data_IF_986510628353
#
_entry.id   IF_986510628353
#
_cell.length_a   1.000
_cell.length_b   1.000
_cell.length_c   1.000
_cell.angle_alpha   90.00
_cell.angle_beta   90.00
_cell.angle_gamma   90.00
#
_symmetry.space_group_name_H-M   'P 1'
#
loop_
_entity.id
_entity.type
_entity.pdbx_description
1 polymer ?
#
# COMPACT_ATOMS: atom_id res chain seq x y z
N UNK A 1 -64.44 64.55 -0.33
CA UNK A 1 -64.59 63.75 -1.77
C UNK A 1 -63.37 63.79 -2.50
N UNK A 2 -63.08 62.72 -3.35
CA UNK A 2 -62.20 62.51 -4.63
C UNK A 2 -60.72 62.39 -3.92
N UNK A 3 -60.70 61.10 -4.34
CA UNK A 3 -58.88 60.15 -4.23
C UNK A 3 -58.21 61.24 -5.61
N UNK A 4 -56.94 61.66 -5.71
CA UNK A 4 -55.89 61.62 -6.82
C UNK A 4 -54.96 61.17 -6.54
N UNK A 5 -54.13 60.26 -7.36
CA UNK A 5 -52.90 59.25 -6.98
C UNK A 5 -51.98 59.91 -8.20
N UNK A 6 -51.02 59.41 -8.33
CA UNK A 6 -49.28 60.05 -8.09
C UNK A 6 -49.11 60.29 -9.56
N UNK A 7 -48.35 61.21 -9.74
CA UNK A 7 -46.95 61.47 -11.48
C UNK A 7 -46.77 60.92 -11.64
N UNK A 8 -46.99 60.14 -12.75
CA UNK A 8 -45.77 59.72 -13.71
C UNK A 8 -44.94 59.89 -14.67
N UNK A 9 -43.68 60.18 -15.15
CA UNK A 9 -42.96 59.77 -16.61
C UNK A 9 -42.28 61.77 -17.26
N UNK A 10 -41.43 61.06 -17.19
CA UNK A 10 -40.66 60.92 -18.67
C UNK A 10 -39.07 60.94 -18.85
N UNK A 11 -39.03 59.81 -19.40
CA UNK A 11 -37.92 59.37 -20.19
C UNK A 11 -36.50 60.53 -21.23
N UNK A 12 -35.45 60.14 -21.47
CA UNK A 12 -34.52 59.84 -22.70
C UNK A 12 -34.09 58.88 -23.09
N UNK A 13 -33.88 58.87 -24.16
CA UNK A 13 -33.43 57.49 -25.09
C UNK A 13 -31.94 57.38 -24.30
N UNK A 14 -31.07 55.90 -24.34
CA UNK A 14 -29.94 55.88 -24.61
C UNK A 14 -29.78 54.76 -26.32
N UNK A 15 -28.66 55.53 -26.86
CA UNK A 15 -28.44 54.57 -28.17
C UNK A 15 -27.57 53.67 -28.03
N UNK A 16 -27.31 52.56 -28.36
CA UNK A 16 -26.86 51.41 -28.98
C UNK A 16 -25.71 51.47 -29.24
N UNK A 17 -24.24 50.82 -28.19
CA UNK A 17 -22.69 50.01 -29.09
C UNK A 17 -22.87 48.80 -28.23
N UNK A 18 -23.05 47.71 -29.08
CA UNK A 18 -21.87 46.49 -29.07
C UNK A 18 -21.55 45.91 -28.29
N UNK A 19 -21.79 44.73 -27.38
CA UNK A 19 -21.19 43.57 -26.55
C UNK A 19 -20.13 43.46 -27.16
N UNK A 20 -18.53 43.30 -26.23
CA UNK A 20 -17.76 42.83 -26.47
C UNK A 20 -17.74 41.77 -24.65
N UNK A 21 -17.85 40.46 -25.02
CA UNK A 21 -17.74 39.26 -23.72
C UNK A 21 -16.60 39.41 -23.29
N UNK A 22 -16.37 38.98 -21.64
CA UNK A 22 -15.47 39.35 -20.91
C UNK A 22 -14.57 37.57 -21.31
N UNK A 23 -13.19 38.42 -21.28
CA UNK A 23 -11.78 36.80 -21.51
C UNK A 23 -11.79 36.98 -19.77
N UNK A 24 -11.95 36.02 -18.79
CA UNK A 24 -11.46 35.80 -17.46
C UNK A 24 -11.43 34.35 -17.26
N UNK A 25 -12.02 33.25 -17.99
CA UNK A 25 -11.91 31.96 -18.02
C UNK A 25 -11.28 30.77 -18.32
N UNK A 26 -9.99 31.31 -18.85
CA UNK A 26 -9.12 30.55 -19.59
C UNK A 26 -7.80 30.36 -18.83
N UNK A 27 -7.21 30.79 -17.99
CA UNK A 27 -6.02 30.58 -17.71
C UNK A 27 -6.16 29.09 -16.25
N UNK A 28 -7.23 29.41 -15.86
CA UNK A 28 -7.64 28.29 -14.64
C UNK A 28 -7.85 26.89 -15.55
N UNK A 29 -8.33 26.65 -16.90
CA UNK A 29 -8.90 25.06 -17.68
C UNK A 29 -7.59 24.77 -18.22
N UNK A 30 -6.84 25.35 -18.18
CA UNK A 30 -5.69 25.16 -18.83
C UNK A 30 -4.63 24.53 -18.26
N UNK A 31 -4.50 25.09 -16.69
CA UNK A 31 -3.51 24.26 -16.29
C UNK A 31 -3.68 23.10 -15.15
N UNK A 32 -5.24 22.66 -15.31
CA UNK A 32 -6.16 21.58 -15.18
C UNK A 32 -5.94 20.22 -16.27
N UNK A 33 -6.09 21.14 -17.61
CA UNK A 33 -5.77 20.41 -18.47
C UNK A 33 -4.73 19.65 -18.68
N UNK A 34 -3.64 20.32 -18.49
CA UNK A 34 -2.13 20.24 -18.68
C UNK A 34 -1.79 19.25 -17.55
N UNK A 35 -2.41 19.52 -16.36
CA UNK A 35 -1.88 18.48 -15.05
C UNK A 35 -2.62 17.12 -15.46
N UNK A 36 -4.23 16.94 -15.46
CA UNK A 36 -4.41 15.44 -16.24
C UNK A 36 -3.83 15.17 -17.44
N UNK A 37 -3.74 15.83 -18.19
CA UNK A 37 -2.76 15.56 -19.83
C UNK A 37 -1.45 14.77 -19.26
N UNK A 38 -0.47 15.57 -17.88
CA UNK A 38 0.41 14.89 -17.61
C UNK A 38 0.58 13.57 -16.40
N UNK A 39 -0.55 13.59 -15.55
CA UNK A 39 -0.93 12.40 -15.00
C UNK A 39 -1.81 11.74 -16.12
N UNK A 40 -2.64 11.44 -17.07
CA UNK A 40 -2.49 10.81 -18.15
C UNK A 40 -1.81 10.01 -18.44
N UNK A 41 -0.47 10.95 -18.69
CA UNK A 41 0.42 10.50 -19.72
C UNK A 41 1.91 9.13 -18.97
N UNK A 42 1.78 10.11 -17.63
CA UNK A 42 2.95 9.26 -17.17
C UNK A 42 1.50 8.01 -16.02
N UNK A 43 0.55 7.70 -15.92
CA UNK A 43 -0.27 6.36 -15.69
C UNK A 43 -0.14 5.93 -16.92
N UNK A 44 -0.02 6.02 -18.47
CA UNK A 44 0.08 5.04 -19.89
C UNK A 44 1.30 4.50 -19.90
N UNK A 45 2.51 4.51 -19.31
CA UNK A 45 3.31 4.07 -19.90
C UNK A 45 4.26 3.17 -18.50
N UNK A 46 3.36 2.81 -17.73
CA UNK A 46 3.81 1.18 -17.17
C UNK A 46 3.61 0.91 -16.62
N UNK A 47 3.28 -0.16 -17.62
CA UNK A 47 2.96 -1.45 -17.81
C UNK A 47 4.37 -2.09 -18.06
N UNK A 48 4.97 -3.19 -17.45
CA UNK A 48 6.12 -3.64 -17.48
C UNK A 48 6.53 -4.04 -19.22
N UNK A 49 6.87 -2.74 -20.20
CA UNK A 49 7.50 -3.05 -21.34
C UNK A 49 8.47 -4.06 -21.18
N UNK A 50 7.76 -5.20 -21.89
CA UNK A 50 9.01 -6.40 -21.74
C UNK A 50 9.94 -6.38 -23.05
N UNK A 51 11.27 -5.46 -22.78
CA UNK A 51 11.91 -5.34 -24.27
C UNK A 51 11.66 -6.28 -25.31
N UNK A 52 11.74 -6.71 -26.33
CA UNK A 52 11.46 -7.61 -26.94
C UNK A 52 12.59 -8.56 -26.84
N UNK A 53 11.96 -9.90 -26.13
CA UNK A 53 13.06 -11.00 -25.43
C UNK A 53 14.47 -11.14 -26.52
N UNK A 54 14.08 -11.02 -27.51
CA UNK A 54 15.08 -11.27 -28.85
C UNK A 54 16.27 -10.31 -28.81
N UNK A 55 15.93 -8.64 -28.64
CA UNK A 55 16.91 -8.04 -28.59
C UNK A 55 17.60 -8.45 -27.26
N UNK A 56 17.06 -8.45 -26.09
CA UNK A 56 18.05 -8.87 -24.84
C UNK A 56 18.76 -10.02 -24.83
N UNK A 57 17.75 -10.77 -25.64
CA UNK A 57 19.07 -12.23 -26.30
C UNK A 57 20.24 -11.51 -26.94
N UNK A 58 20.17 -11.23 -28.12
CA UNK A 58 20.88 -10.50 -29.00
C UNK A 58 21.72 -9.70 -28.32
N UNK A 59 21.91 -8.82 -27.29
CA UNK A 59 22.75 -7.66 -26.32
C UNK A 59 23.38 -9.05 -25.22
N UNK A 60 23.17 -10.00 -25.06
CA UNK A 60 23.60 -11.32 -24.04
C UNK A 60 24.29 -12.08 -24.97
N UNK A 61 24.17 -12.27 -26.16
CA UNK A 61 24.90 -13.52 -26.73
C UNK A 61 25.71 -13.49 -28.18
N UNK A 62 24.76 -12.00 -28.63
CA UNK A 62 24.90 -11.49 -29.70
C UNK A 62 24.47 -12.19 -31.32
N UNK A 63 24.31 -11.46 -32.02
CA UNK A 63 22.85 -12.10 -32.76
C UNK A 63 22.91 -13.45 -33.60
N UNK A 64 23.63 -13.59 -34.27
CA UNK A 64 24.55 -14.51 -34.64
C UNK A 64 23.99 -15.97 -33.53
N UNK A 65 24.51 -15.98 -32.46
CA UNK A 65 24.11 -16.68 -31.78
C UNK A 65 22.68 -16.89 -31.20
N UNK A 66 22.35 -15.68 -31.10
CA UNK A 66 20.94 -15.65 -31.19
C UNK A 66 19.84 -16.54 -31.29
N UNK A 67 19.99 -16.66 -32.94
CA UNK A 67 19.51 -17.36 -33.80
C UNK A 67 20.48 -18.77 -33.93
N UNK A 68 21.22 -18.92 -33.20
CA UNK A 68 21.37 -20.45 -33.01
C UNK A 68 20.88 -20.89 -31.35
N UNK A 69 20.58 -19.92 -30.74
CA UNK A 69 19.58 -20.66 -29.24
C UNK A 69 18.30 -20.60 -29.83
N UNK A 70 17.29 -19.82 -30.64
CA UNK A 70 16.22 -19.64 -31.23
C UNK A 70 15.92 -20.97 -32.12
N UNK A 71 16.48 -21.51 -32.81
CA UNK A 71 16.75 -22.84 -33.55
C UNK A 71 16.64 -23.88 -32.88
N UNK A 72 17.87 -23.68 -31.95
CA UNK A 72 17.97 -25.00 -30.61
C UNK A 72 16.71 -25.31 -29.99
N UNK A 73 16.43 -23.86 -29.38
CA UNK A 73 14.47 -23.84 -28.48
C UNK A 73 13.49 -24.88 -29.35
N UNK A 74 13.80 -24.93 -30.23
CA UNK A 74 12.36 -24.69 -31.57
C UNK A 74 12.58 -26.34 -31.84
N UNK A 75 13.74 -27.10 -31.82
CA UNK A 75 13.98 -28.10 -32.03
C UNK A 75 13.92 -28.75 -30.87
N UNK A 76 14.30 -28.14 -29.59
CA UNK A 76 14.22 -29.16 -28.17
C UNK A 76 12.51 -29.36 -27.75
N UNK A 77 11.55 -28.20 -28.45
CA UNK A 77 10.50 -28.07 -28.05
C UNK A 77 9.17 -28.64 -28.83
N UNK A 78 10.19 -29.05 -30.15
CA UNK A 78 9.27 -29.97 -31.61
C UNK A 78 9.76 -31.05 -30.95
N UNK A 79 10.97 -31.60 -30.15
CA UNK A 79 10.71 -33.30 -29.92
C UNK A 79 10.44 -33.60 -28.92
N UNK A 80 10.18 -32.53 -27.43
CA UNK A 80 10.00 -32.57 -26.09
C UNK A 80 8.97 -31.44 -25.51
N UNK A 81 8.19 -30.75 -26.46
CA UNK A 81 7.27 -29.86 -25.69
C UNK A 81 6.48 -30.28 -24.75
N UNK A 82 5.86 -31.68 -24.54
CA UNK A 82 4.88 -32.21 -23.97
C UNK A 82 5.66 -32.09 -21.97
N UNK A 83 7.12 -31.96 -22.35
CA UNK A 83 7.56 -32.36 -20.96
C UNK A 83 8.45 -30.93 -21.05
N UNK A 84 8.87 -30.28 -21.66
CA UNK A 84 9.54 -29.01 -21.89
C UNK A 84 8.22 -28.01 -20.76
N UNK A 85 9.23 -27.42 -19.73
CA UNK A 85 7.99 -26.35 -18.74
C UNK A 85 9.02 -25.04 -18.76
N UNK A 86 10.27 -25.01 -19.59
CA UNK A 86 10.55 -23.64 -19.36
C UNK A 86 11.83 -23.71 -20.12
N UNK A 87 12.85 -22.97 -20.94
CA UNK A 87 14.12 -22.91 -21.56
C UNK A 87 14.26 -21.46 -21.13
N UNK A 88 15.49 -21.37 -20.72
CA UNK A 88 16.18 -20.59 -20.12
C UNK A 88 18.04 -20.22 -20.55
N UNK A 89 18.46 -19.10 -21.17
CA UNK A 89 19.82 -18.57 -21.16
C UNK A 89 20.51 -18.00 -19.78
N UNK A 90 21.34 -18.28 -19.67
CA UNK A 90 21.71 -17.62 -18.37
C UNK A 90 23.78 -17.66 -18.39
N UNK A 91 23.99 -17.69 -17.48
CA UNK A 91 25.27 -17.24 -17.41
C UNK A 91 26.40 -15.75 -18.10
N UNK A 92 27.67 -15.56 -17.87
CA UNK A 92 28.23 -14.40 -17.80
C UNK A 92 28.52 -13.83 -18.81
N UNK A 93 27.41 -13.31 -19.68
CA UNK A 93 27.31 -12.07 -20.39
C UNK A 93 27.42 -10.96 -19.52
N UNK A 94 26.82 -10.45 -18.45
CA UNK A 94 27.01 -9.35 -17.50
C UNK A 94 28.33 -9.50 -16.70
N UNK A 95 29.09 -10.04 -16.84
CA UNK A 95 30.37 -10.01 -15.86
C UNK A 95 31.55 -9.16 -17.16
N UNK A 96 30.89 -7.67 -17.77
CA UNK A 96 31.55 -7.73 -18.73
C UNK A 96 32.82 -6.35 -17.76
N UNK A 97 32.82 -6.34 -16.69
CA UNK A 97 33.42 -5.07 -15.54
C UNK A 97 34.73 -6.35 -15.96
N UNK A 98 35.21 -6.89 -16.20
CA UNK A 98 36.87 -7.51 -15.22
C UNK A 98 37.42 -9.02 -16.11
N UNK A 99 36.84 -8.97 -17.72
CA UNK A 99 37.41 -10.06 -18.56
C UNK A 99 38.22 -9.12 -19.78
N UNK A 100 39.46 -9.45 -19.89
CA UNK A 100 40.26 -9.19 -20.83
C UNK A 100 39.61 -9.18 -21.88
N UNK A 101 39.92 -8.78 -23.27
CA UNK A 101 39.41 -8.54 -24.78
C UNK A 101 40.12 -9.81 -25.61
N UNK A 102 40.65 -10.97 -24.86
CA UNK A 102 41.33 -11.39 -25.98
C UNK A 102 40.51 -12.81 -25.37
N UNK A 103 39.48 -13.57 -24.88
CA UNK A 103 39.01 -15.13 -24.79
C UNK A 103 38.40 -15.34 -25.92
N UNK A 104 38.02 -15.61 -27.04
CA UNK A 104 37.35 -15.66 -28.20
C UNK A 104 35.67 -16.33 -28.36
N UNK A 105 35.26 -17.08 -27.17
CA UNK A 105 34.67 -18.19 -27.45
C UNK A 105 33.84 -18.65 -26.17
N UNK A 106 32.89 -18.18 -25.87
CA UNK A 106 32.03 -18.79 -24.59
C UNK A 106 31.01 -19.63 -24.69
N UNK A 107 30.73 -20.48 -23.40
CA UNK A 107 29.94 -21.57 -23.87
C UNK A 107 28.52 -21.12 -23.23
N UNK A 108 27.14 -21.24 -24.44
CA UNK A 108 25.59 -20.50 -23.75
C UNK A 108 25.31 -21.68 -22.96
N UNK A 109 25.17 -21.60 -21.85
CA UNK A 109 24.42 -22.06 -20.72
C UNK A 109 23.29 -21.70 -20.78
N UNK A 110 22.26 -23.33 -21.48
CA UNK A 110 20.38 -23.42 -21.68
C UNK A 110 20.62 -23.75 -20.57
N UNK A 111 19.26 -23.10 -19.49
CA UNK A 111 18.62 -23.93 -18.34
C UNK A 111 17.54 -24.63 -19.53
N UNK A 112 16.87 -25.72 -19.00
CA UNK A 112 16.09 -26.44 -19.93
C UNK A 112 15.11 -27.28 -18.57
N UNK A 113 14.19 -26.60 -18.22
CA UNK A 113 13.49 -27.04 -17.05
C UNK A 113 12.38 -28.31 -17.29
N UNK A 114 12.75 -29.70 -17.37
CA UNK A 114 11.79 -30.70 -17.96
C UNK A 114 11.10 -31.10 -16.62
N UNK A 115 9.38 -31.48 -16.63
CA UNK A 115 8.61 -31.77 -16.03
C UNK A 115 9.05 -33.79 -16.35
N UNK A 116 9.04 -34.06 -14.75
CA UNK A 116 9.13 -35.11 -14.96
C UNK A 116 8.51 -35.99 -13.54
N UNK A 117 7.21 -34.90 -13.03
CA UNK A 117 6.52 -35.46 -11.69
C UNK A 117 5.51 -36.62 -12.36
N UNK A 118 5.95 -37.22 -13.33
CA UNK A 118 4.76 -38.51 -14.13
C UNK A 118 5.55 -39.69 -14.32
N UNK A 119 7.38 -39.45 -14.15
CA UNK A 119 7.99 -40.46 -14.78
C UNK A 119 8.07 -41.57 -13.47
N UNK A 120 7.76 -42.55 -13.95
CA UNK A 120 8.26 -43.89 -12.65
C UNK A 120 8.64 -44.79 -13.29
N UNK A 121 9.09 -45.09 -14.37
CA UNK A 121 9.97 -46.17 -15.13
C UNK A 121 11.43 -46.16 -14.44
N UNK A 122 12.40 -45.02 -14.71
CA UNK A 122 13.69 -45.21 -14.30
C UNK A 122 13.59 -44.16 -13.40
N UNK A 123 15.16 -44.25 -12.63
CA UNK A 123 15.51 -43.01 -11.41
C UNK A 123 15.48 -41.49 -12.21
N UNK A 124 15.45 -40.71 -11.08
CA UNK A 124 15.80 -39.23 -11.81
C UNK A 124 17.59 -39.12 -12.37
N UNK A 125 17.97 -39.44 -11.68
CA UNK A 125 19.84 -39.10 -12.28
C UNK A 125 19.69 -40.36 -13.68
N UNK A 126 19.09 -41.14 -13.78
CA UNK A 126 18.92 -42.21 -15.51
C UNK A 126 18.35 -41.63 -16.42
N UNK A 127 17.07 -40.53 -15.51
CA UNK A 127 16.39 -39.78 -16.66
C UNK A 127 17.37 -38.24 -17.07
N UNK A 128 17.85 -37.93 -16.08
CA UNK A 128 18.68 -36.49 -16.64
C UNK A 128 19.88 -36.81 -17.43
N UNK A 129 20.57 -37.80 -17.11
CA UNK A 129 21.43 -38.35 -17.80
C UNK A 129 21.30 -38.71 -19.33
N UNK A 130 19.87 -39.32 -19.22
CA UNK A 130 19.62 -39.59 -21.00
C UNK A 130 19.39 -38.28 -21.71
N UNK A 131 18.87 -37.85 -20.55
CA UNK A 131 17.87 -35.92 -21.47
C UNK A 131 19.40 -35.28 -21.51
N UNK A 132 20.41 -35.33 -20.85
CA UNK A 132 21.81 -34.65 -21.11
C UNK A 132 21.91 -34.74 -22.46
N UNK A 133 22.39 -36.36 -23.08
CA UNK A 133 22.86 -36.70 -23.79
C UNK A 133 22.57 -36.40 -24.93
N UNK A 134 20.73 -36.69 -24.96
CA UNK A 134 19.89 -35.93 -26.20
C UNK A 134 19.95 -34.93 -26.52
N UNK A 135 19.74 -34.03 -25.29
CA UNK A 135 20.13 -32.17 -25.63
C UNK A 135 21.08 -31.88 -26.10
N UNK A 136 22.71 -32.43 -26.28
CA UNK A 136 23.55 -32.46 -26.23
C UNK A 136 23.71 -32.67 -28.00
N UNK A 137 23.01 -34.14 -28.63
CA UNK A 137 23.41 -34.25 -29.27
C UNK A 137 22.86 -33.41 -30.27
N UNK A 138 21.57 -32.55 -30.09
CA UNK A 138 20.55 -32.09 -30.61
C UNK A 138 21.44 -30.64 -30.57
N UNK A 139 22.14 -30.14 -29.73
CA UNK A 139 22.74 -28.58 -30.02
C UNK A 139 23.83 -28.97 -31.16
N UNK A 140 24.79 -29.87 -30.98
CA UNK A 140 26.23 -29.56 -31.08
C UNK A 140 26.05 -29.34 -33.03
N UNK A 141 25.27 -30.13 -33.62
CA UNK A 141 24.87 -29.32 -35.52
C UNK A 141 24.82 -28.01 -35.34
N UNK A 142 23.69 -27.52 -34.07
CA UNK A 142 23.74 -25.68 -34.79
C UNK A 142 24.14 -25.08 -34.13
N UNK A 143 25.24 -25.41 -32.98
CA UNK A 143 26.24 -24.79 -32.72
C UNK A 143 27.40 -25.26 -31.24
N UNK A 144 28.47 -25.66 -31.44
CA UNK A 144 29.27 -26.09 -30.85
C UNK A 144 29.05 -25.43 -29.56
N UNK A 145 28.38 -24.04 -29.44
CA UNK A 145 28.78 -23.19 -28.14
C UNK A 145 27.52 -23.64 -27.09
N UNK A 146 26.27 -24.31 -27.75
CA UNK A 146 25.54 -24.56 -26.91
C UNK A 146 25.85 -25.23 -25.96
N UNK A 147 25.27 -25.19 -24.68
CA UNK A 147 25.79 -26.28 -23.24
C UNK A 147 24.17 -26.11 -22.72
N UNK A 148 23.79 -27.25 -22.80
CA UNK A 148 22.63 -27.68 -22.06
C UNK A 148 22.37 -28.10 -21.26
N UNK A 149 21.91 -27.30 -20.09
CA UNK A 149 21.58 -27.54 -18.64
C UNK A 149 20.28 -27.95 -18.16
N UNK A 150 19.61 -29.53 -18.31
CA UNK A 150 18.53 -29.93 -18.07
C UNK A 150 18.83 -30.03 -16.43
N UNK A 151 17.70 -29.19 -16.40
CA UNK A 151 16.78 -29.62 -14.91
C UNK A 151 15.40 -29.95 -14.57
N UNK A 152 16.02 -31.41 -13.75
CA UNK A 152 14.40 -31.78 -13.65
C UNK A 152 13.28 -31.09 -12.61
N UNK A 153 12.25 -30.94 -12.81
CA UNK A 153 11.33 -29.77 -12.40
C UNK A 153 10.97 -29.99 -10.90
N UNK A 154 10.98 -31.22 -10.18
CA UNK A 154 11.24 -31.29 -8.64
C UNK A 154 12.20 -30.80 -8.14
N UNK A 155 13.79 -31.26 -8.91
CA UNK A 155 15.22 -30.99 -8.36
C UNK A 155 14.93 -29.58 -8.38
N UNK A 156 14.94 -29.21 -9.25
CA UNK A 156 14.65 -27.54 -9.64
C UNK A 156 14.04 -26.88 -8.13
N UNK A 157 12.78 -27.06 -8.12
CA UNK A 157 11.98 -26.37 -7.22
C UNK A 157 12.47 -26.54 -5.92
N UNK A 158 12.99 -27.87 -5.48
CA UNK A 158 13.59 -28.42 -4.28
C UNK A 158 14.76 -27.22 -3.81
N UNK A 159 16.02 -26.86 -5.04
CA UNK A 159 16.73 -26.41 -5.12
C UNK A 159 16.58 -24.74 -5.10
N UNK A 160 15.45 -24.62 -5.40
CA UNK A 160 15.42 -22.95 -4.99
C UNK A 160 14.96 -22.97 -3.90
N UNK A 161 14.32 -23.68 -3.06
CA UNK A 161 13.46 -23.91 -1.79
C UNK A 161 15.26 -23.51 -0.61
N UNK A 162 15.89 -24.97 -1.01
CA UNK A 162 17.33 -24.82 -0.40
C UNK A 162 18.02 -23.58 -0.70
N UNK A 163 18.02 -22.65 -1.53
CA UNK A 163 18.56 -21.80 -1.57
C UNK A 163 19.97 -21.93 -2.92
N UNK A 164 19.67 -22.65 -3.74
CA UNK A 164 20.82 -22.82 -4.62
C UNK A 164 21.64 -21.59 -5.06
N UNK A 165 22.75 -21.49 -5.20
CA UNK A 165 23.28 -19.91 -5.49
C UNK A 165 23.38 -20.13 -7.24
N UNK A 166 23.64 -21.20 -7.95
CA UNK A 166 23.55 -21.23 -9.53
C UNK A 166 22.15 -21.52 -9.69
N UNK A 167 20.69 -21.57 -9.37
CA UNK A 167 19.67 -21.61 -9.61
C UNK A 167 19.05 -19.99 -9.02
N UNK A 168 19.86 -19.40 -8.01
CA UNK A 168 19.05 -17.96 -8.01
C UNK A 168 19.77 -17.37 -9.07
N UNK A 169 20.94 -17.46 -9.55
CA UNK A 169 21.23 -16.48 -10.61
C UNK A 169 20.71 -16.63 -11.98
N UNK A 170 20.20 -18.42 -12.13
CA UNK A 170 19.39 -18.93 -13.49
C UNK A 170 18.04 -17.87 -13.30
N UNK A 171 17.44 -17.54 -12.28
CA UNK A 171 16.58 -16.62 -12.06
C UNK A 171 16.47 -15.99 -11.85
N UNK A 172 17.31 -14.98 -11.24
CA UNK A 172 17.87 -13.75 -11.38
C UNK A 172 17.83 -12.98 -12.95
N UNK A 173 18.65 -13.75 -13.72
CA UNK A 173 19.73 -13.36 -14.48
C UNK A 173 19.22 -13.98 -15.82
N UNK A 174 18.45 -15.03 -15.86
CA UNK A 174 18.12 -15.78 -17.32
C UNK A 174 16.94 -15.25 -18.02
N UNK A 175 17.33 -15.14 -19.45
CA UNK A 175 16.78 -14.70 -20.49
C UNK A 175 15.69 -15.57 -20.75
N UNK A 176 14.48 -15.76 -20.47
CA UNK A 176 13.50 -17.10 -21.10
C UNK A 176 13.29 -16.41 -22.68
N UNK A 177 13.47 -17.94 -23.17
CA UNK A 177 13.02 -18.46 -24.36
C UNK A 177 12.32 -18.58 -24.63
N UNK A 178 11.69 -19.98 -24.10
CA UNK A 178 10.55 -20.80 -24.16
C UNK A 178 9.81 -20.85 -22.27
N UNK A 179 8.54 -20.13 -22.27
CA UNK A 179 7.97 -20.48 -21.14
C UNK A 179 6.68 -21.41 -20.97
N UNK A 180 5.98 -22.50 -20.40
CA UNK A 180 4.59 -22.88 -20.35
C UNK A 180 3.94 -22.40 -19.62
N UNK A 181 4.26 -21.23 -18.59
CA UNK A 181 3.89 -20.03 -17.12
C UNK A 181 4.58 -20.55 -15.89
N UNK A 182 5.61 -21.19 -15.78
CA UNK A 182 6.37 -21.58 -14.84
C UNK A 182 7.38 -20.92 -14.50
N UNK A 183 8.64 -20.46 -15.05
CA UNK A 183 10.02 -19.86 -15.04
C UNK A 183 9.20 -18.10 -14.50
N UNK A 184 8.55 -17.62 -15.65
CA UNK A 184 8.70 -16.37 -16.15
C UNK A 184 7.66 -15.68 -14.14
N UNK A 185 6.65 -16.56 -13.86
CA UNK A 185 6.27 -16.27 -12.15
C UNK A 185 7.35 -16.54 -11.29
N UNK A 186 7.72 -17.39 -11.18
CA UNK A 186 8.75 -17.39 -10.55
C UNK A 186 9.95 -16.61 -10.23
N UNK A 187 10.66 -16.58 -11.47
CA UNK A 187 11.56 -14.98 -11.46
C UNK A 187 11.04 -13.38 -11.37
N UNK A 188 9.15 -13.49 -11.46
CA UNK A 188 8.43 -12.36 -10.81
C UNK A 188 8.81 -12.49 -9.63
N UNK A 189 8.49 -13.80 -8.93
CA UNK A 189 8.33 -14.25 -7.40
C UNK A 189 9.54 -13.78 -6.45
N UNK A 190 10.91 -14.47 -7.58
CA UNK A 190 12.31 -13.85 -6.70
C UNK A 190 12.45 -12.07 -6.92
N UNK A 191 12.09 -11.65 -8.07
CA UNK A 191 12.36 -10.15 -8.00
C UNK A 191 11.35 -9.18 -6.99
N UNK A 192 10.50 -9.88 -6.39
CA UNK A 192 9.53 -9.30 -5.67
C UNK A 192 9.82 -9.52 -4.14
N UNK A 193 11.06 -10.49 -3.76
CA UNK A 193 11.68 -10.71 -2.60
C UNK A 193 10.56 -11.94 -1.86
N UNK A 194 10.01 -12.72 -2.41
CA UNK A 194 8.78 -13.66 -2.08
C UNK A 194 9.56 -14.97 -2.25
N UNK A 195 10.67 -15.12 -2.59
CA UNK A 195 11.87 -16.36 -2.49
C UNK A 195 13.14 -16.87 -1.40
N UNK A 196 12.80 -17.01 -0.15
CA UNK A 196 13.80 -17.65 0.29
C UNK A 196 14.78 -18.12 0.49
N UNK A 197 15.92 -18.12 0.61
CA UNK A 197 16.18 -16.68 1.50
C UNK A 197 17.32 -16.33 0.35
N UNK A 198 16.35 -15.46 -0.30
CA UNK A 198 16.93 -14.47 -1.84
C UNK A 198 17.73 -13.63 -1.00
N UNK A 199 18.67 -12.72 -2.14
CA UNK A 199 19.28 -11.17 -1.55
C UNK A 199 18.03 -10.10 -1.52
N UNK A 200 16.76 -10.46 -2.20
CA UNK A 200 15.75 -9.54 -2.50
C UNK A 200 14.72 -9.87 -1.59
N UNK A 201 14.52 -11.12 -0.70
CA UNK A 201 13.93 -11.40 0.38
C UNK A 201 14.58 -10.32 1.35
N UNK A 202 15.81 -11.02 1.61
CA UNK A 202 16.18 -10.17 2.89
C UNK A 202 16.22 -8.25 2.95
N UNK A 203 16.15 -7.71 1.10
CA UNK A 203 16.47 -6.66 1.29
C UNK A 203 14.78 -5.78 1.65
N UNK A 204 14.01 -6.37 0.47
CA UNK A 204 12.44 -6.48 1.69
C UNK A 204 12.16 -6.44 2.83
N UNK A 205 12.72 -7.65 4.10
CA UNK A 205 12.57 -7.62 5.19
C UNK A 205 13.13 -6.22 5.75
N UNK A 206 14.62 -6.25 5.77
CA UNK A 206 15.13 -4.60 6.16
C UNK A 206 14.34 -3.21 5.95
N UNK A 207 13.43 -3.43 4.49
CA UNK A 207 12.74 -2.49 4.25
C UNK A 207 11.56 -2.08 4.61
N UNK A 208 10.98 -3.22 4.80
CA UNK A 208 10.15 -3.51 5.57
C UNK A 208 9.92 -2.96 7.41
N UNK A 209 11.01 -3.39 8.14
CA UNK A 209 11.20 -3.06 9.38
C UNK A 209 11.63 -1.28 9.24
N UNK A 210 11.93 -0.69 8.10
CA UNK A 210 12.51 1.16 8.09
C UNK A 210 11.03 1.38 8.11
N UNK A 211 10.08 0.76 7.28
CA UNK A 211 8.76 1.75 6.94
C UNK A 211 7.76 1.53 8.36
N UNK A 212 8.18 0.29 8.84
CA UNK A 212 7.48 -0.21 10.07
C UNK A 212 7.83 1.12 11.21
N UNK A 213 9.28 1.83 11.80
CA UNK A 213 9.53 2.56 12.19
C UNK A 213 9.13 4.32 11.56
N UNK A 214 9.09 4.04 10.43
CA UNK A 214 8.37 5.50 9.58
C UNK A 214 6.56 5.78 9.98
N UNK A 215 6.80 4.68 10.01
CA UNK A 215 4.93 4.62 10.26
C UNK A 215 4.70 5.14 11.84
N UNK A 216 5.62 4.55 13.04
CA UNK A 216 5.63 4.71 14.32
C UNK A 216 5.61 6.17 14.28
N UNK A 217 6.74 6.81 13.77
CA UNK A 217 6.65 8.14 13.93
C UNK A 217 5.69 8.99 13.52
N UNK A 218 5.39 8.71 12.22
CA UNK A 218 4.18 9.29 11.32
C UNK A 218 2.32 9.41 12.04
N UNK A 219 2.58 8.00 12.47
CA UNK A 219 1.44 7.76 13.70
C UNK A 219 1.60 8.81 14.96
N UNK A 220 2.20 8.51 15.80
CA UNK A 220 2.76 9.75 16.81
C UNK A 220 2.58 11.22 16.37
N UNK A 221 3.03 11.90 15.55
CA UNK A 221 2.77 12.76 14.72
C UNK A 221 1.46 13.68 14.47
N UNK A 222 0.69 12.47 13.85
CA UNK A 222 -0.65 12.92 13.03
C UNK A 222 -1.87 12.07 13.50
N UNK A 223 -1.16 11.20 14.07
CA UNK A 223 -3.08 10.36 14.59
C UNK A 223 -3.06 10.50 16.04
N UNK A 224 -2.17 10.53 16.96
CA UNK A 224 -1.69 10.63 18.54
C UNK A 224 -2.24 11.76 18.41
N UNK A 225 -1.61 12.98 18.16
CA UNK A 225 -1.42 14.39 18.19
C UNK A 225 -3.09 14.72 18.08
N UNK A 226 -3.96 14.26 16.85
CA UNK A 226 -4.84 15.01 16.47
C UNK A 226 -6.22 14.18 17.38
N UNK A 227 -5.96 12.76 17.71
CA UNK A 227 -6.78 12.51 18.36
C UNK A 227 -6.84 12.96 19.94
N UNK A 228 -5.76 13.36 20.45
CA UNK A 228 -5.47 13.90 21.92
C UNK A 228 -6.74 15.30 22.10
N UNK A 229 -6.10 16.35 20.63
CA UNK A 229 -6.78 17.30 20.50
C UNK A 229 -8.31 17.41 20.28
N UNK A 230 -8.82 16.49 19.58
CA UNK A 230 -10.11 16.34 19.60
C UNK A 230 -10.75 15.98 20.39
N UNK A 231 -9.89 14.95 22.08
CA UNK A 231 -10.61 15.15 22.81
C UNK A 231 -10.98 15.94 23.76
N UNK A 232 -10.01 17.25 23.98
CA UNK A 232 -9.57 18.29 24.09
C UNK A 232 -11.10 19.21 23.75
N UNK A 233 -11.19 19.64 22.77
CA UNK A 233 -11.75 20.03 22.01
C UNK A 233 -13.27 19.49 21.85
N UNK A 234 -13.67 18.12 22.26
CA UNK A 234 -14.91 17.62 22.12
C UNK A 234 -15.49 17.91 23.63
N UNK A 235 -14.27 17.86 24.80
CA UNK A 235 -14.93 17.86 25.96
C UNK A 235 -15.12 19.05 26.39
N UNK A 236 -14.64 20.29 25.99
CA UNK A 236 -14.49 21.60 26.39
C UNK A 236 -15.96 21.66 25.75
N UNK A 237 -16.31 21.84 23.90
CA UNK A 237 -17.47 21.83 23.43
C UNK A 237 -18.62 21.11 24.25
N UNK A 238 -18.51 19.85 24.61
CA UNK A 238 -19.56 19.56 25.70
C UNK A 238 -20.24 20.32 27.25
N UNK A 239 -19.16 21.17 27.56
CA UNK A 239 -19.28 21.84 28.79
C UNK A 239 -19.94 23.20 28.33
N UNK A 240 -19.50 23.69 27.28
CA UNK A 240 -19.67 25.40 26.69
C UNK A 240 -21.55 24.88 26.20
N UNK A 241 -21.66 23.73 25.73
CA UNK A 241 -23.04 23.50 24.92
C UNK A 241 -23.99 23.46 26.61
N UNK A 242 -23.51 22.53 27.33
CA UNK A 242 -24.10 22.37 28.43
C UNK A 242 -24.54 23.59 29.18
N UNK A 243 -23.81 24.89 29.55
CA UNK A 243 -23.62 25.81 29.72
C UNK A 243 -24.52 26.98 28.36
N UNK A 244 -24.93 26.70 27.33
CA UNK A 244 -26.09 26.86 26.43
C UNK A 244 -25.06 27.88 25.17
N UNK A 245 -23.97 27.66 25.42
CA UNK A 245 -23.19 28.49 24.18
C UNK A 245 -23.09 27.22 22.76
N UNK A 246 -22.98 28.00 22.07
CA UNK A 246 -22.87 27.17 20.56
C UNK A 246 -21.64 26.71 20.49
N UNK A 247 -20.68 25.38 20.24
CA UNK A 247 -19.58 24.72 20.10
C UNK A 247 -18.79 25.38 19.43
N UNK A 248 -17.68 26.06 20.21
CA UNK A 248 -16.24 27.06 19.53
C UNK A 248 -16.05 26.01 18.24
N UNK A 249 -14.86 26.79 17.60
CA UNK A 249 -13.97 26.15 16.42
C UNK A 249 -12.97 25.57 17.30
N UNK A 250 -12.37 24.75 17.11
CA UNK A 250 -10.53 24.33 17.76
C UNK A 250 -9.95 25.36 18.36
N UNK A 251 -9.39 26.07 17.48
CA UNK A 251 -9.02 27.34 17.60
C UNK A 251 -9.26 28.40 18.89
N UNK A 252 -10.65 28.66 19.10
CA UNK A 252 -11.14 29.32 19.61
C UNK A 252 -11.54 29.23 21.56
N UNK A 253 -11.68 27.41 21.31
CA UNK A 253 -11.55 27.06 22.75
C UNK A 253 -11.21 27.68 23.87
N UNK A 254 -9.32 28.16 23.75
CA UNK A 254 -8.73 28.15 24.99
C UNK A 254 -9.36 29.72 25.42
N UNK A 255 -9.77 30.16 24.08
CA UNK A 255 -10.47 32.10 24.56
C UNK A 255 -11.64 31.29 25.53
N UNK A 256 -12.49 30.60 25.16
CA UNK A 256 -13.48 30.19 25.72
C UNK A 256 -13.24 29.71 26.90
N UNK A 257 -12.46 29.22 27.29
CA UNK A 257 -12.40 28.59 28.45
C UNK A 257 -11.52 29.62 29.56
N UNK A 258 -11.08 30.89 29.34
CA UNK A 258 -10.62 31.67 29.52
C UNK A 258 -12.15 33.12 29.86
N UNK A 259 -12.92 33.33 28.80
CA UNK A 259 -13.51 33.81 29.14
C UNK A 259 -15.21 33.51 30.14
N UNK A 260 -15.69 31.88 29.45
CA UNK A 260 -16.74 31.60 29.99
C UNK A 260 -16.55 30.48 31.17
N UNK A 261 -15.74 29.73 30.87
CA UNK A 261 -15.32 28.77 32.33
C UNK A 261 -14.39 29.18 33.37
N UNK A 262 -13.07 30.32 33.19
CA UNK A 262 -12.26 30.72 34.27
C UNK A 262 -13.34 32.16 34.90
N UNK A 263 -13.09 33.57 33.97
CA UNK A 263 -13.97 34.25 34.60
C UNK A 263 -15.37 34.61 34.67
N UNK A 264 -15.91 34.01 34.29
CA UNK A 264 -17.46 33.82 34.15
C UNK A 264 -18.43 33.14 35.32
N UNK A 265 -17.86 32.05 34.92
CA UNK A 265 -18.12 30.59 35.75
C UNK A 265 -17.95 30.12 37.13
N UNK A 266 -16.30 30.78 37.16
CA UNK A 266 -15.33 29.95 37.76
C UNK A 266 -15.47 28.85 38.33
N UNK A 267 -15.39 27.89 36.87
CA UNK A 267 -15.97 26.54 37.26
C UNK A 267 -14.01 25.37 36.99
N UNK A 268 -12.96 26.74 36.64
CA UNK A 268 -11.71 26.20 36.62
C UNK A 268 -10.67 27.40 36.70
N UNK A 269 -9.43 26.61 37.49
CA UNK A 269 -8.66 27.62 37.24
C UNK A 269 -7.93 27.68 35.92
N UNK A 270 -6.75 28.86 35.98
CA UNK A 270 -6.07 29.70 34.82
C UNK A 270 -5.19 28.53 34.75
N UNK A 271 -4.82 27.40 35.03
CA UNK A 271 -4.34 26.36 34.65
C UNK A 271 -4.28 25.49 33.26
N UNK A 272 -6.05 25.30 33.06
CA UNK A 272 -6.95 24.89 32.52
C UNK A 272 -6.72 25.55 30.86
N UNK A 273 -6.61 27.24 31.27
CA UNK A 273 -5.93 27.55 29.90
C UNK A 273 -4.77 27.42 29.25
N UNK A 274 -4.23 27.12 29.72
CA UNK A 274 -2.39 26.25 29.33
C UNK A 274 -2.01 25.33 29.15
N UNK A 275 -3.31 24.37 29.70
CA UNK A 275 -3.30 23.05 29.12
C UNK A 275 -3.77 22.59 27.65
N UNK A 276 -5.08 23.44 27.84
CA UNK A 276 -5.90 23.60 26.59
C UNK A 276 -5.43 24.25 24.72
N UNK A 277 -4.42 25.43 25.54
CA UNK A 277 -3.45 26.12 24.48
C UNK A 277 -2.30 25.58 24.66
N UNK A 278 -1.48 25.01 24.86
CA UNK A 278 -0.58 24.26 24.71
C UNK A 278 -1.19 22.88 23.77
N UNK A 279 -2.37 21.70 23.89
CA UNK A 279 -3.02 20.90 23.40
C UNK A 279 -3.09 21.55 21.71
N UNK A 280 -3.79 22.38 21.74
CA UNK A 280 -4.06 22.42 20.65
C UNK A 280 -3.11 23.39 19.49
N UNK A 281 -2.16 24.37 20.12
CA UNK A 281 -1.02 24.71 19.63
C UNK A 281 -0.19 24.20 18.91
N UNK A 282 -0.20 22.80 20.01
CA UNK A 282 0.77 21.61 19.58
C UNK A 282 0.47 20.73 18.11
N UNK A 283 -0.95 20.90 18.35
CA UNK A 283 -1.26 20.05 17.06
C UNK A 283 -1.24 20.81 15.57
N UNK A 284 -1.76 22.07 16.11
CA UNK A 284 -1.74 22.74 15.05
C UNK A 284 -0.26 23.46 14.41
N UNK A 285 0.89 23.23 15.04
CA UNK A 285 2.12 23.20 14.48
C UNK A 285 2.65 21.98 13.63
N UNK A 286 1.81 21.18 14.43
CA UNK A 286 2.05 19.60 13.32
C UNK A 286 1.60 20.07 11.83
N UNK A 287 0.24 20.28 12.19
CA UNK A 287 -1.01 20.33 10.75
C UNK A 287 -0.48 21.19 10.00
N UNK A 288 0.02 22.30 10.35
CA UNK A 288 0.91 23.52 9.41
C UNK A 288 2.57 23.08 9.09
N UNK A 289 2.99 21.67 9.64
CA UNK A 289 4.06 21.18 8.92
C UNK A 289 5.17 22.20 9.42
N UNK A 290 5.25 23.21 10.02
CA UNK A 290 6.12 23.58 10.93
C UNK A 290 7.07 23.34 12.37
N UNK A 291 5.86 21.94 12.53
CA UNK A 291 6.73 20.96 13.59
C UNK A 291 6.82 19.12 12.62
N UNK A 292 7.81 18.62 12.55
CA UNK A 292 7.96 17.51 11.68
C UNK A 292 8.43 16.65 12.42
N UNK A 293 8.73 16.44 13.75
CA UNK A 293 9.37 15.74 14.65
C UNK A 293 8.76 15.91 15.85
N UNK A 294 7.81 14.79 16.66
CA UNK A 294 7.52 14.97 18.22
C UNK A 294 8.57 13.95 18.86
N UNK A 295 9.25 14.59 20.04
CA UNK A 295 9.67 13.65 21.26
C UNK A 295 8.87 12.34 21.80
N UNK A 296 8.87 11.60 22.14
CA UNK A 296 8.16 10.88 23.36
C UNK A 296 8.17 11.44 24.41
N UNK A 297 8.47 12.04 25.11
CA UNK A 297 8.43 13.18 26.15
C UNK A 297 7.55 14.09 25.82
N UNK A 298 7.39 15.13 25.01
CA UNK A 298 6.71 16.07 24.18
C UNK A 298 5.39 15.06 24.39
N UNK A 299 5.07 14.08 23.12
CA UNK A 299 3.89 13.43 23.23
C UNK A 299 2.97 12.88 24.63
N UNK A 300 4.03 12.53 25.58
CA UNK A 300 3.74 12.54 26.96
C UNK A 300 3.46 13.20 27.89
N UNK A 301 3.41 14.31 27.70
CA UNK A 301 3.05 15.65 28.47
C UNK A 301 1.77 16.22 27.38
N UNK A 302 1.84 16.05 26.15
CA UNK A 302 0.13 16.07 25.26
C UNK A 302 -0.70 15.22 26.19
N UNK A 303 -0.30 14.03 26.22
CA UNK A 303 -1.38 12.98 26.56
C UNK A 303 -1.79 13.61 28.10
N UNK A 304 -0.79 13.70 29.16
CA UNK A 304 -1.28 14.24 30.40
C UNK A 304 -2.02 15.23 30.14
N UNK A 305 -1.63 16.14 29.53
CA UNK A 305 -2.72 17.60 29.37
C UNK A 305 -4.20 17.22 29.04
N UNK A 306 -3.86 16.46 27.77
CA UNK A 306 -5.51 16.20 27.68
C UNK A 306 -6.18 15.38 28.41
N UNK A 307 -5.46 14.18 29.38
CA UNK A 307 -6.20 14.06 30.09
C UNK A 307 -6.90 14.52 31.24
N UNK A 308 -6.00 15.58 31.62
CA UNK A 308 -6.42 16.22 33.06
C UNK A 308 -7.43 17.06 32.44
N UNK A 309 -7.48 17.54 31.58
CA UNK A 309 -8.26 18.27 30.91
C UNK A 309 -9.60 17.88 30.76
N UNK A 310 -9.64 17.15 29.93
CA UNK A 310 -11.13 16.10 29.68
C UNK A 310 -11.39 15.33 31.17
N UNK A 311 -10.86 14.85 31.87
CA UNK A 311 -11.12 14.55 33.57
C UNK A 311 -11.90 15.54 34.03
N UNK A 312 -11.11 16.93 34.14
CA UNK A 312 -12.29 18.29 34.77
C UNK A 312 -13.05 18.25 34.12
N UNK A 313 -13.51 18.40 32.42
CA UNK A 313 -14.67 18.90 32.12
C UNK A 313 -15.49 17.93 31.97
N UNK A 314 -15.59 16.19 32.51
CA UNK A 314 -16.10 15.94 32.90
C UNK A 314 -16.76 16.05 34.10
N UNK A 315 -16.02 16.01 35.07
CA UNK A 315 -16.55 16.36 36.35
C UNK A 315 -17.57 17.79 36.62
N UNK A 316 -16.93 19.01 36.00
CA UNK A 316 -17.94 19.52 35.98
C UNK A 316 -19.44 19.63 35.02
N UNK A 317 -19.34 18.97 33.91
CA UNK A 317 -20.34 18.51 33.18
C UNK A 317 -21.33 17.62 34.14
N UNK A 318 -21.12 16.68 34.87
CA UNK A 318 -21.74 15.96 36.36
C UNK A 318 -22.30 16.67 37.16
N UNK A 319 -21.52 17.56 37.40
CA UNK A 319 -22.07 18.72 38.54
C UNK A 319 -23.10 19.62 37.86
N UNK A 320 -23.04 20.23 36.62
CA UNK A 320 -23.97 20.67 36.47
C UNK A 320 -25.52 20.66 35.94
N UNK A 321 -25.10 18.82 35.37
CA UNK A 321 -26.42 18.25 35.69
C UNK A 321 -26.92 17.50 36.48
N UNK A 322 -26.44 17.30 37.23
CA UNK A 322 -27.28 16.76 39.01
C UNK A 322 -27.67 17.87 39.62
N UNK A 323 -26.95 19.71 39.45
CA UNK A 323 -28.07 20.75 39.72
C UNK A 323 -28.95 20.84 39.03
N UNK A 324 -29.27 20.33 37.58
CA UNK A 324 -30.20 20.79 36.73
C UNK A 324 -31.91 19.07 37.45
N UNK A 325 -30.62 18.21 37.53
CA UNK A 325 -31.63 16.93 38.39
C UNK A 325 -32.17 16.29 36.80
N UNK A 326 -30.94 16.35 36.76
CA UNK A 326 -30.68 15.88 34.95
C UNK A 326 -29.77 14.28 35.23
N UNK A 327 -29.91 13.13 34.22
CA UNK A 327 -28.61 12.67 34.24
C UNK A 327 -27.56 12.85 33.58
N UNK A 328 -26.25 12.16 33.99
CA UNK A 328 -24.75 12.54 33.19
C UNK A 328 -25.02 12.08 32.22
N UNK A 329 -25.44 11.59 31.74
CA UNK A 329 -25.28 10.98 30.05
C UNK A 329 -26.97 10.16 29.84
N UNK A 330 -26.93 10.49 28.46
CA UNK A 330 -28.46 9.97 27.64
C UNK A 330 -27.96 8.59 27.89
N UNK A 331 -29.58 7.74 27.61
CA UNK A 331 -29.85 6.15 28.25
C UNK A 331 -28.91 5.51 26.69
N UNK A 332 -28.86 6.77 25.48
CA UNK A 332 -28.46 5.82 24.03
C UNK A 332 -26.89 5.59 24.33
N UNK A 333 -26.25 6.43 25.23
CA UNK A 333 -24.56 6.82 25.61
C UNK A 333 -24.54 5.83 26.20
N UNK A 334 -25.10 5.86 27.44
CA UNK A 334 -24.82 4.66 28.49
C UNK A 334 -24.96 3.07 27.68
N UNK A 335 -26.32 3.08 26.70
CA UNK A 335 -26.15 1.73 26.52
C UNK A 335 -25.22 1.50 25.30
N UNK A 336 -24.34 2.25 24.72
CA UNK A 336 -23.33 2.35 23.77
C UNK A 336 -21.69 1.86 24.16
N UNK A 337 -21.62 2.85 25.91
CA UNK A 337 -20.39 2.67 26.73
C UNK A 337 -20.11 1.01 27.38
N UNK A 338 -21.84 0.77 27.46
CA UNK A 338 -21.91 -0.91 28.13
C UNK A 338 -21.76 -1.72 26.99
N UNK A 339 -21.85 -1.45 26.57
CA UNK A 339 -21.46 -2.41 24.67
C UNK A 339 -20.41 -3.06 24.82
N UNK A 340 -19.73 -1.06 24.48
CA UNK A 340 -18.01 -1.28 24.39
C UNK A 340 -17.11 -1.82 25.58
N UNK A 341 -17.51 -1.75 26.49
CA UNK A 341 -16.98 -2.19 28.06
C UNK A 341 -17.27 -4.16 27.65
N UNK A 342 -18.45 -4.96 27.12
CA UNK A 342 -18.50 -6.16 26.91
C UNK A 342 -17.51 -6.04 25.49
N UNK A 343 -16.95 -5.31 24.40
CA UNK A 343 -15.99 -5.83 23.49
C UNK A 343 -14.95 -5.82 24.32
N UNK A 344 -14.22 -6.94 24.69
CA UNK A 344 -12.87 -6.96 25.25
C UNK A 344 -12.24 -6.57 23.68
N UNK A 345 -11.35 -5.53 23.69
CA UNK A 345 -10.25 -5.15 22.55
C UNK A 345 -10.05 -5.87 21.58
N UNK A 346 -11.10 -5.93 20.76
CA UNK A 346 -11.08 -6.47 19.46
C UNK A 346 -9.99 -5.87 18.50
N UNK A 347 -8.48 -6.38 18.33
CA UNK A 347 -7.94 -6.25 17.11
C UNK A 347 -8.54 -6.17 16.13
N UNK A 348 -8.51 -5.63 14.56
CA UNK A 348 -9.11 -6.03 13.71
C UNK A 348 -8.55 -7.38 12.60
N UNK A 349 -7.73 -8.17 13.49
CA UNK A 349 -7.08 -9.61 12.83
C UNK A 349 -7.93 -10.63 14.04
N UNK A 350 -8.80 -10.00 15.22
CA UNK A 350 -9.08 -11.21 16.46
C UNK A 350 -10.16 -11.70 15.38
N UNK A 351 -10.36 -12.66 14.96
CA UNK A 351 -11.28 -13.84 14.19
C UNK A 351 -12.75 -14.02 15.31
N UNK A 352 -13.44 -13.52 15.24
CA UNK A 352 -14.13 -13.70 16.18
C UNK A 352 -15.09 -15.16 15.96
N UNK A 353 -14.20 -15.74 17.41
CA UNK A 353 -14.17 -17.21 17.37
C UNK A 353 -15.57 -17.46 18.35
N UNK A 354 -16.59 -16.32 18.50
CA UNK A 354 -18.06 -16.29 18.86
C UNK A 354 -19.17 -16.65 17.89
N UNK A 355 -18.49 -16.44 16.59
CA UNK A 355 -18.83 -16.84 15.72
C UNK A 355 -19.16 -17.87 15.71
N UNK A 356 -20.84 -18.80 15.28
CA UNK A 356 -20.84 -20.17 14.80
C UNK A 356 -19.92 -20.18 13.83
N UNK A 357 -19.48 -21.46 13.03
CA UNK A 357 -18.45 -21.45 12.07
C UNK A 357 -19.65 -21.86 10.99
N UNK A 358 -19.57 -21.22 10.07
CA UNK A 358 -20.94 -21.34 8.88
C UNK A 358 -21.49 -22.44 8.09
N UNK A 359 -20.13 -23.47 8.35
CA UNK A 359 -20.42 -25.21 8.73
C UNK A 359 -21.14 -25.34 9.26
N UNK A 360 -21.05 -24.98 10.95
CA UNK A 360 -21.94 -25.81 11.70
C UNK A 360 -23.39 -25.02 11.81
N UNK A 361 -23.58 -23.76 10.93
CA UNK A 361 -24.77 -23.54 11.16
C UNK A 361 -25.52 -23.48 10.06
N UNK A 362 -24.72 -23.96 8.31
CA UNK A 362 -25.72 -24.79 7.84
C UNK A 362 -26.19 -26.16 8.17
N UNK A 363 -25.56 -26.97 8.85
CA UNK A 363 -25.80 -28.06 9.62
C UNK A 363 -26.65 -27.82 10.37
N UNK A 364 -26.91 -27.24 11.08
CA UNK A 364 -28.24 -26.89 12.14
C UNK A 364 -29.73 -26.49 10.97
N UNK A 365 -29.04 -25.54 9.90
CA UNK A 365 -30.47 -25.23 9.13
C UNK A 365 -30.56 -26.49 7.99
N UNK A 366 -29.71 -26.99 8.10
CA UNK A 366 -30.58 -28.59 7.35
C UNK A 366 -31.02 -29.96 8.03
N UNK A 367 -30.39 -29.89 9.45
CA UNK A 367 -31.61 -30.61 10.60
C UNK A 367 -32.69 -30.11 10.83
N UNK A 368 -32.78 -28.59 11.13
CA UNK A 368 -34.39 -28.31 11.00
C UNK A 368 -35.21 -28.44 9.71
N UNK A 369 -34.57 -28.81 8.43
CA UNK A 369 -35.21 -28.28 7.54
C UNK A 369 -35.61 -30.01 7.01
N UNK A 370 -34.52 -31.21 7.25
CA UNK A 370 -34.74 -32.29 7.12
C UNK A 370 -36.16 -33.13 8.31
N UNK A 371 -36.49 -31.93 8.95
CA UNK A 371 -37.37 -32.48 9.91
C UNK A 371 -39.06 -32.20 9.52
N UNK A 372 -39.54 -31.63 8.54
CA UNK A 372 -40.54 -31.52 8.06
C UNK A 372 -40.77 -32.04 6.79
#
# INVERSE_FOLDING_TARGET
>A
MKKIKPKKTKTPKIKTVNNKKNSSSSESNTQAKSQQAQESKEDQEMGPQVPQMHQVLVEMVGEKNAEDVEKYTASVVQKFGRYIKSIAVWGSSKTKKTISKKTKVHDIDIAIIVDDTDVRRMTRAQLKDKLFQRLLEMGHPISPLIHPQPYLLTEFWQYVMDGNPVLYNVLRDGILIFDTGFFLPMQMLMKMGNIKPSKECIDKHIFVAEELLKLVGNTMLTKLTYDMEQSVVSSAQSVLMELGYRPPAPNEIPGFVEDVLVKEMKLVSEEYIGLARFVIKLYKDIEHKDKKDISGKELEEMKSSAEKFVKKMREILQKLRKEKGESFLYESVEKKLEMEKKRKVSRPTDVDLSREDPHTKADKIHEELGNR
#
